data_IF_828535966584
#
_entry.id   IF_828535966584
#
_cell.length_a   1.000
_cell.length_b   1.000
_cell.length_c   1.000
_cell.angle_alpha   90.00
_cell.angle_beta   90.00
_cell.angle_gamma   90.00
#
_symmetry.space_group_name_H-M   'P 1'
#
loop_
_entity.id
_entity.type
_entity.pdbx_description
1 polymer ?
#
# COMPACT_ATOMS: atom_id res chain seq x y z
N UNK A 1 0.32 11.88 -24.08
CA UNK A 1 -0.49 10.58 -24.44
C UNK A 1 0.07 9.50 -25.69
N UNK A 2 0.37 8.61 -24.48
CA UNK A 2 1.32 7.24 -24.73
C UNK A 2 1.23 6.16 -24.19
N UNK A 3 1.12 6.47 -22.55
CA UNK A 3 0.76 5.22 -21.34
C UNK A 3 -0.72 4.44 -21.51
N UNK A 4 -1.65 5.07 -22.81
CA UNK A 4 -2.95 4.21 -23.43
C UNK A 4 -2.65 3.19 -24.24
N UNK A 5 -1.84 3.48 -25.30
CA UNK A 5 -1.61 2.29 -26.63
C UNK A 5 -0.96 1.44 -25.88
N UNK A 6 0.18 1.64 -24.62
CA UNK A 6 1.16 0.34 -23.94
C UNK A 6 0.07 -0.61 -23.07
N UNK A 7 -0.75 0.02 -22.26
CA UNK A 7 -1.59 -0.92 -21.39
C UNK A 7 -1.91 -2.23 -22.36
N UNK A 8 -2.45 -2.73 -23.49
CA UNK A 8 -2.85 -3.92 -24.15
C UNK A 8 -1.54 -4.77 -23.94
N UNK A 9 -0.59 -3.91 -24.50
CA UNK A 9 0.85 -5.21 -24.39
C UNK A 9 1.20 -5.92 -23.24
N UNK A 10 1.05 -4.84 -21.84
CA UNK A 10 1.50 -5.24 -20.96
C UNK A 10 0.00 -6.61 -20.10
N UNK A 11 -1.18 -6.27 -20.23
CA UNK A 11 -1.86 -7.55 -20.11
C UNK A 11 -1.20 -8.61 -20.80
N UNK A 12 -0.97 -8.70 -21.92
CA UNK A 12 -0.43 -10.26 -22.51
C UNK A 12 0.96 -10.60 -22.07
N UNK A 13 1.50 -9.50 -21.85
CA UNK A 13 3.15 -9.98 -21.25
C UNK A 13 2.65 -10.62 -19.75
N UNK A 14 1.57 -9.96 -18.67
CA UNK A 14 1.84 -10.49 -17.37
C UNK A 14 0.38 -12.13 -17.50
N UNK A 15 -0.59 -12.20 -18.47
CA UNK A 15 -1.06 -13.71 -18.70
C UNK A 15 -0.19 -14.43 -18.76
N UNK A 16 0.98 -14.30 -19.87
CA UNK A 16 2.55 -15.07 -20.11
C UNK A 16 3.09 -15.39 -19.04
N UNK A 17 3.10 -14.26 -18.56
CA UNK A 17 4.05 -14.42 -17.29
C UNK A 17 3.65 -15.62 -15.99
N UNK A 18 2.30 -15.17 -15.65
CA UNK A 18 1.49 -15.89 -14.99
C UNK A 18 1.13 -17.65 -15.14
N UNK A 19 1.36 -17.59 -16.68
CA UNK A 19 0.92 -19.19 -17.08
C UNK A 19 2.54 -19.80 -17.16
N UNK A 20 4.01 -18.91 -17.49
CA UNK A 20 5.01 -19.44 -17.08
C UNK A 20 5.02 -19.61 -15.57
N UNK A 21 5.27 -18.88 -14.53
CA UNK A 21 5.14 -19.28 -13.88
C UNK A 21 4.57 -20.59 -12.81
N UNK A 22 3.08 -20.52 -13.18
CA UNK A 22 2.46 -21.86 -13.09
C UNK A 22 3.24 -22.78 -13.13
N UNK A 23 3.93 -23.04 -14.74
CA UNK A 23 4.15 -24.00 -15.35
C UNK A 23 5.57 -24.43 -14.98
N UNK A 24 6.34 -23.48 -14.26
CA UNK A 24 7.87 -23.79 -13.69
C UNK A 24 7.73 -24.14 -12.31
N UNK A 25 6.78 -25.02 -11.47
CA UNK A 25 6.75 -25.42 -10.61
C UNK A 25 7.52 -24.76 -9.41
N UNK A 26 8.15 -23.65 -9.46
CA UNK A 26 8.54 -22.84 -8.10
C UNK A 26 7.83 -22.03 -6.99
N UNK A 27 7.12 -22.87 -6.83
CA UNK A 27 6.25 -22.54 -5.51
C UNK A 27 6.55 -23.06 -4.64
N UNK A 28 7.91 -22.67 -3.71
CA UNK A 28 8.75 -22.98 -2.44
C UNK A 28 7.76 -21.94 -1.46
N UNK A 29 7.17 -23.26 -0.83
CA UNK A 29 6.31 -22.64 0.23
C UNK A 29 6.76 -21.75 1.36
N UNK A 30 8.28 -21.94 1.37
CA UNK A 30 8.84 -20.92 2.66
C UNK A 30 9.38 -19.66 2.48
N UNK A 31 9.69 -19.33 1.16
CA UNK A 31 9.40 -17.73 0.87
C UNK A 31 8.39 -17.24 0.75
N UNK A 32 7.49 -17.38 0.24
CA UNK A 32 6.20 -16.53 0.59
C UNK A 32 6.04 -16.02 2.05
N UNK A 33 6.28 -16.79 3.09
CA UNK A 33 5.59 -16.81 4.43
C UNK A 33 6.66 -15.77 4.86
N UNK A 34 7.67 -15.67 4.66
CA UNK A 34 8.55 -14.17 4.98
C UNK A 34 8.43 -13.07 3.81
N UNK A 35 7.97 -13.03 2.82
CA UNK A 35 7.35 -12.14 1.63
C UNK A 35 5.85 -11.44 2.76
N UNK A 36 5.22 -12.39 3.34
CA UNK A 36 3.98 -11.90 4.05
C UNK A 36 3.97 -11.04 5.13
N UNK A 37 5.25 -11.22 6.05
CA UNK A 37 5.43 -10.67 7.39
C UNK A 37 6.17 -8.91 6.69
N UNK A 38 6.69 -9.07 6.00
CA UNK A 38 7.20 -7.56 5.61
C UNK A 38 6.31 -6.84 4.60
N UNK A 39 4.88 -7.83 3.91
CA UNK A 39 4.04 -7.07 3.16
C UNK A 39 3.54 -6.30 4.35
N UNK A 40 2.88 -7.35 5.37
CA UNK A 40 1.91 -7.10 6.85
C UNK A 40 2.90 -5.81 7.41
N UNK A 41 3.94 -6.00 7.48
CA UNK A 41 4.86 -4.89 8.58
C UNK A 41 4.26 -3.45 7.56
N UNK A 42 5.06 -3.41 6.55
CA UNK A 42 4.63 -2.65 5.45
C UNK A 42 3.35 -1.60 5.29
N UNK A 43 2.05 -2.67 5.53
CA UNK A 43 1.06 -1.95 5.92
C UNK A 43 0.63 -1.59 7.21
N UNK A 44 1.05 -2.14 8.29
CA UNK A 44 0.96 -1.55 9.88
C UNK A 44 1.59 -0.11 9.44
N UNK A 45 2.69 0.45 8.48
CA UNK A 45 3.39 1.88 8.64
C UNK A 45 2.29 2.75 8.02
N UNK A 46 1.32 2.18 7.20
CA UNK A 46 0.00 3.08 6.58
C UNK A 46 -0.83 3.44 7.47
N UNK A 47 -1.27 2.05 8.52
CA UNK A 47 -2.32 2.57 9.69
C UNK A 47 -1.64 3.54 10.89
N UNK A 48 -0.32 3.17 11.21
CA UNK A 48 0.74 4.36 11.93
C UNK A 48 0.61 5.67 11.50
N UNK A 49 0.80 5.84 10.32
CA UNK A 49 1.05 7.13 9.63
C UNK A 49 -1.07 7.80 9.71
N UNK A 50 -1.88 7.12 9.49
CA UNK A 50 -2.67 7.52 9.48
C UNK A 50 -3.56 7.50 10.58
N UNK A 51 -3.19 7.03 11.30
CA UNK A 51 -3.42 6.99 13.39
C UNK A 51 -2.79 8.41 13.81
N UNK A 52 -1.42 8.78 13.37
CA UNK A 52 -0.85 10.33 13.74
C UNK A 52 -1.38 11.00 13.02
N UNK A 53 -1.46 11.45 11.58
CA UNK A 53 -2.16 12.32 10.91
C UNK A 53 -3.52 12.98 11.78
N UNK A 54 -4.36 11.53 12.15
CA UNK A 54 -5.94 11.56 12.72
C UNK A 54 -5.07 12.43 14.10
N UNK A 55 -4.06 12.26 14.70
CA UNK A 55 -3.61 12.59 16.57
C UNK A 55 -3.61 13.93 15.93
N UNK A 56 -2.86 14.21 14.30
CA UNK A 56 -2.34 15.70 14.87
C UNK A 56 -3.76 16.74 14.24
N UNK A 57 -4.50 16.08 13.37
CA UNK A 57 -5.93 16.91 13.11
C UNK A 57 -6.55 16.97 14.60
N UNK A 58 -6.82 15.79 15.41
CA UNK A 58 -7.53 16.69 16.83
C UNK A 58 -6.79 17.35 17.47
N UNK A 59 -5.64 17.76 18.17
CA UNK A 59 -4.33 18.57 18.42
C UNK A 59 -5.12 19.73 17.77
N UNK A 60 -4.96 19.80 16.45
CA UNK A 60 -5.22 21.54 15.64
C UNK A 60 -6.75 21.76 15.69
N UNK A 61 -7.90 20.65 16.17
CA UNK A 61 -9.23 20.99 16.54
C UNK A 61 -9.07 21.78 17.59
N UNK A 62 -8.23 20.64 18.63
CA UNK A 62 -8.21 21.51 20.18
C UNK A 62 -7.67 22.64 20.36
N UNK A 63 -6.59 23.19 19.52
CA UNK A 63 -5.98 24.47 19.90
C UNK A 63 -6.98 25.63 19.35
N UNK A 64 -7.07 25.35 17.78
CA UNK A 64 -8.42 26.20 17.34
C UNK A 64 -9.73 26.71 17.82
N UNK A 65 -10.21 25.76 18.55
CA UNK A 65 -11.39 25.60 19.94
C UNK A 65 -10.83 26.44 21.09
N UNK A 66 -9.77 26.01 21.58
CA UNK A 66 -9.32 26.52 22.30
C UNK A 66 -8.93 28.18 22.75
N UNK A 67 -8.42 28.56 21.05
CA UNK A 67 -8.00 30.15 21.18
C UNK A 67 -9.36 30.92 21.36
N UNK A 68 -10.58 30.75 20.93
CA UNK A 68 -11.67 31.59 21.03
C UNK A 68 -12.21 31.65 22.11
N UNK A 69 -11.40 30.83 23.27
CA UNK A 69 -12.08 31.49 24.91
C UNK A 69 -11.33 32.56 25.24
N UNK A 70 -10.45 33.49 24.56
CA UNK A 70 -9.50 34.30 25.72
C UNK A 70 -9.89 35.55 24.92
N UNK A 71 -10.94 35.44 23.68
CA UNK A 71 -11.35 37.09 23.68
C UNK A 71 -12.29 38.12 24.37
#
# INVERSE_FOLDING_TARGET
>A
MFQIVTLPVEFDASRRAKLAIEDAGFLDQEEMKGTKEVLSAAALTYVGATLTAIGQFLRLLALTNGGRRRR
#
